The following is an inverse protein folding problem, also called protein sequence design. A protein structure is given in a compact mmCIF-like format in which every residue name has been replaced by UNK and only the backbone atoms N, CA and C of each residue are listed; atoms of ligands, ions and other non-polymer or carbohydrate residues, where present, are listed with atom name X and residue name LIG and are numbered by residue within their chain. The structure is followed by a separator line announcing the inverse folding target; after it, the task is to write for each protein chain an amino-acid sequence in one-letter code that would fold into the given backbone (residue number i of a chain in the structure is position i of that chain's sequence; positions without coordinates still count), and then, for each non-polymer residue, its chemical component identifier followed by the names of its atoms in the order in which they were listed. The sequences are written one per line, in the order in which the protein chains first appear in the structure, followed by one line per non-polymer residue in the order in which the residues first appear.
data_IF_176407589084
#
_entry.id   IF_176407589084
#
_cell.length_a   1.000
_cell.length_b   1.000
_cell.length_c   1.000
_cell.angle_alpha   90.00
_cell.angle_beta   90.00
_cell.angle_gamma   90.00
#
_symmetry.space_group_name_H-M   'P 1'
#
loop_
_entity.id
_entity.type
_entity.pdbx_description
1 polymer ?
#
# COMPACT_ATOMS: atom_id res chain seq x y z
N UNK A 1 4.61 0.38 -35.37
CA UNK A 1 4.37 1.93 -35.39
C UNK A 1 2.61 2.11 -35.99
N UNK A 2 2.63 1.08 -37.47
CA UNK A 2 1.40 0.45 -38.40
C UNK A 2 0.28 0.16 -37.26
N UNK A 3 0.32 -1.28 -36.35
CA UNK A 3 -0.18 -1.78 -35.13
C UNK A 3 -0.77 -0.51 -34.49
N UNK A 4 -0.33 0.80 -33.92
CA UNK A 4 -0.68 1.74 -33.20
C UNK A 4 -1.29 3.26 -34.23
N UNK A 5 -1.51 3.37 -35.56
CA UNK A 5 -2.36 3.89 -35.89
C UNK A 5 -3.22 2.97 -36.39
N UNK A 6 -3.25 1.72 -37.09
CA UNK A 6 -4.19 1.32 -37.66
C UNK A 6 -5.26 0.76 -36.34
N UNK A 7 -4.52 0.60 -35.08
CA UNK A 7 -5.62 0.81 -33.78
C UNK A 7 -6.15 1.99 -33.68
N UNK A 8 -6.19 2.78 -33.83
CA UNK A 8 -6.75 4.23 -33.60
C UNK A 8 -7.70 4.59 -34.85
N UNK A 9 -7.27 3.94 -35.97
CA UNK A 9 -8.20 4.00 -37.35
C UNK A 9 -9.33 2.83 -36.94
N UNK A 10 -8.94 1.87 -36.84
CA UNK A 10 -10.20 0.82 -36.29
C UNK A 10 -11.19 1.33 -35.08
N UNK A 11 -10.59 1.93 -33.78
CA UNK A 11 -11.27 2.67 -32.90
C UNK A 11 -12.34 3.84 -33.57
N UNK A 12 -11.77 4.43 -34.66
CA UNK A 12 -12.45 5.52 -35.30
C UNK A 12 -13.39 5.35 -36.15
N UNK A 13 -13.05 3.78 -36.29
CA UNK A 13 -14.21 2.97 -37.64
C UNK A 13 -13.64 3.65 -38.91
N UNK A 14 -12.71 3.69 -38.93
CA UNK A 14 -12.48 4.13 -40.67
C UNK A 14 -11.57 2.57 -41.11
N UNK A 15 -12.62 2.26 -41.88
CA UNK A 15 -12.39 0.79 -42.82
C UNK A 15 -10.72 0.91 -43.55
N UNK A 16 -10.54 1.81 -44.32
CA UNK A 16 -9.98 1.77 -45.70
C UNK A 16 -8.67 2.76 -45.59
N UNK A 17 -7.82 2.68 -44.55
CA UNK A 17 -6.58 3.85 -44.81
C UNK A 17 -5.89 2.66 -45.32
N UNK A 18 -5.27 2.25 -46.38
CA UNK A 18 -3.89 2.10 -47.68
C UNK A 18 -3.09 3.38 -47.11
N UNK A 19 -2.48 2.89 -46.15
CA UNK A 19 -1.32 3.91 -45.86
C UNK A 19 -1.11 4.73 -45.23
N UNK A 20 -1.28 4.81 -44.27
CA UNK A 20 -1.41 6.14 -43.20
C UNK A 20 -0.12 7.04 -43.58
N UNK A 21 -0.32 8.13 -44.41
CA UNK A 21 0.89 8.79 -44.72
C UNK A 21 1.55 9.95 -43.61
N UNK A 22 2.94 10.20 -43.46
CA UNK A 22 3.64 10.86 -42.40
C UNK A 22 2.74 11.65 -41.83
N UNK A 23 1.75 12.55 -42.64
CA UNK A 23 1.17 14.20 -42.33
C UNK A 23 -0.01 13.44 -41.44
N UNK A 24 -0.74 12.25 -41.73
CA UNK A 24 -1.52 11.82 -40.67
C UNK A 24 -0.87 11.49 -39.50
N UNK A 25 0.08 10.54 -39.50
CA UNK A 25 0.51 10.34 -38.48
C UNK A 25 1.16 11.58 -37.14
N UNK A 26 1.56 12.57 -38.16
CA UNK A 26 2.26 13.91 -37.72
C UNK A 26 1.17 14.52 -36.86
N UNK A 27 -0.37 14.43 -37.78
CA UNK A 27 -1.36 14.96 -37.04
C UNK A 27 -1.70 14.40 -35.85
N UNK A 28 -1.89 13.20 -35.70
CA UNK A 28 -2.24 11.90 -34.68
C UNK A 28 -1.28 12.37 -33.48
N UNK A 29 -0.05 12.44 -33.54
CA UNK A 29 0.57 12.90 -32.18
C UNK A 29 0.34 14.16 -31.56
N UNK A 30 0.62 14.52 -32.63
CA UNK A 30 0.14 16.34 -32.21
C UNK A 30 -1.16 16.77 -31.46
N UNK A 31 -2.06 16.26 -31.76
CA UNK A 31 -3.46 16.00 -31.15
C UNK A 31 -3.61 14.93 -30.11
N UNK A 32 -2.75 14.01 -29.54
CA UNK A 32 -2.43 13.47 -28.60
C UNK A 32 -1.57 13.98 -27.54
N UNK A 33 -0.90 14.85 -28.03
CA UNK A 33 0.30 15.58 -27.14
C UNK A 33 -0.66 17.36 -26.84
N UNK A 34 -1.58 17.53 -27.45
CA UNK A 34 -2.61 18.57 -27.32
C UNK A 34 -3.01 18.55 -26.00
N UNK A 35 -3.89 16.66 -26.38
CA UNK A 35 -4.66 16.38 -25.57
C UNK A 35 -4.34 15.98 -23.92
N UNK A 36 -3.19 15.26 -24.09
CA UNK A 36 -2.41 15.13 -22.85
C UNK A 36 -1.81 15.81 -21.89
N UNK A 37 -1.06 16.30 -22.58
CA UNK A 37 0.02 17.06 -22.00
C UNK A 37 0.13 18.62 -22.00
N UNK A 38 -1.10 19.15 -23.10
CA UNK A 38 -0.44 20.41 -22.90
C UNK A 38 -1.77 21.23 -22.37
N UNK A 39 -1.28 22.82 -22.02
CA UNK A 39 -2.37 23.91 -21.60
C UNK A 39 -2.04 24.80 -22.52
N UNK A 40 -3.53 25.30 -22.63
CA UNK A 40 -3.76 26.83 -22.90
C UNK A 40 -4.61 27.70 -22.00
N UNK A 41 -4.34 29.40 -22.17
CA UNK A 41 -4.75 30.65 -21.51
C UNK A 41 -6.07 30.06 -21.53
N UNK A 42 -6.66 30.08 -20.36
CA UNK A 42 -8.63 30.09 -20.22
C UNK A 42 -8.97 27.97 -19.84
N UNK A 43 -8.38 27.29 -19.87
CA UNK A 43 -8.24 25.92 -20.18
C UNK A 43 -9.30 25.40 -18.69
N UNK A 44 -8.92 26.72 -17.49
CA UNK A 44 -9.88 26.92 -16.39
C UNK A 44 -8.67 25.77 -15.00
N UNK A 45 -9.14 25.51 -13.94
CA UNK A 45 -8.29 25.32 -12.38
C UNK A 45 -9.17 23.87 -11.77
N UNK A 46 -8.61 23.16 -11.04
CA UNK A 46 -8.33 22.26 -10.26
C UNK A 46 -7.77 22.98 -8.92
N UNK A 47 -8.59 21.94 -7.85
CA UNK A 47 -8.09 22.24 -6.01
C UNK A 47 -7.05 21.30 -5.74
N UNK A 48 -6.42 21.23 -5.32
CA UNK A 48 -5.08 20.43 -4.99
C UNK A 48 -4.43 20.78 -3.68
N UNK A 49 -4.29 20.20 -2.90
CA UNK A 49 -3.14 20.47 -1.21
C UNK A 49 -3.60 22.25 -1.20
N UNK A 50 -5.15 22.17 -0.96
CA UNK A 50 -5.88 23.18 -0.33
C UNK A 50 -5.37 25.02 -1.34
N UNK A 51 -5.09 24.37 -2.56
CA UNK A 51 -4.69 25.57 -3.58
C UNK A 51 -5.38 25.40 -5.30
N UNK A 52 -5.26 26.64 -5.45
CA UNK A 52 -5.81 26.25 -7.22
C UNK A 52 -4.81 26.03 -8.08
N UNK A 53 -4.76 25.18 -9.02
CA UNK A 53 -4.18 24.89 -9.66
C UNK A 53 -4.34 25.06 -11.23
N UNK A 54 -3.78 25.68 -12.26
CA UNK A 54 -4.30 25.43 -13.66
C UNK A 54 -4.49 23.92 -14.31
N UNK A 55 -5.35 23.37 -14.60
CA UNK A 55 -5.47 22.07 -15.95
C UNK A 55 -3.97 21.84 -16.12
N UNK A 56 -3.57 20.44 -16.25
CA UNK A 56 -2.18 20.38 -17.12
C UNK A 56 -2.81 20.06 -18.61
N UNK A 57 -3.90 19.51 -18.71
CA UNK A 57 -4.28 19.36 -19.92
C UNK A 57 -5.94 19.64 -20.26
N UNK A 58 -6.72 18.92 -21.28
CA UNK A 58 -8.14 18.66 -21.20
C UNK A 58 -8.33 17.71 -21.05
N UNK A 59 -7.69 16.63 -21.04
CA UNK A 59 -7.57 15.05 -20.44
C UNK A 59 -7.48 15.34 -19.02
N UNK A 60 -6.54 15.88 -18.20
CA UNK A 60 -6.74 15.95 -16.95
C UNK A 60 -8.03 16.44 -15.87
N UNK A 61 -8.80 17.34 -16.84
CA UNK A 61 -9.91 17.73 -16.50
C UNK A 61 -11.14 16.55 -17.15
N UNK A 62 -10.62 15.86 -18.14
CA UNK A 62 -11.98 15.07 -18.15
C UNK A 62 -11.78 13.91 -17.35
N UNK A 63 -10.57 13.31 -16.60
CA UNK A 63 -10.29 12.60 -16.01
C UNK A 63 -10.53 12.99 -14.51
N UNK A 64 -10.72 13.78 -14.11
CA UNK A 64 -11.13 14.32 -12.99
C UNK A 64 -12.76 14.55 -12.78
N UNK A 65 -13.64 14.62 -13.96
CA UNK A 65 -14.88 14.18 -14.40
C UNK A 65 -15.21 12.73 -14.59
N UNK A 66 -14.34 12.18 -14.96
CA UNK A 66 -14.92 10.73 -15.30
C UNK A 66 -14.40 9.19 -14.85
N UNK A 67 -13.29 9.69 -14.14
CA UNK A 67 -12.45 8.42 -13.82
C UNK A 67 -13.64 7.67 -12.96
N UNK A 68 -14.11 7.93 -12.18
CA UNK A 68 -14.98 7.25 -11.45
C UNK A 68 -16.26 6.29 -12.30
N UNK A 69 -16.89 7.15 -13.74
CA UNK A 69 -17.46 6.23 -14.29
C UNK A 69 -16.75 5.22 -15.09
N UNK A 70 -15.37 5.40 -15.39
CA UNK A 70 -14.61 4.73 -16.58
C UNK A 70 -14.03 3.59 -15.84
N UNK A 71 -13.74 3.64 -14.72
CA UNK A 71 -13.34 2.81 -13.76
C UNK A 71 -14.39 1.77 -13.14
N UNK A 72 -15.31 2.22 -12.57
CA UNK A 72 -16.48 2.07 -12.38
C UNK A 72 -15.93 0.69 -11.24
N UNK A 73 -15.33 0.87 -10.22
CA UNK A 73 -15.02 -0.25 -9.16
C UNK A 73 -16.06 -0.45 -8.22
N UNK A 74 -16.15 -1.85 -8.19
CA UNK A 74 -16.79 -2.87 -7.43
C UNK A 74 -16.56 -3.53 -6.47
N UNK A 75 -17.60 -3.96 -5.77
CA UNK A 75 -17.02 -4.56 -4.42
C UNK A 75 -17.78 -6.41 -4.88
N UNK A 76 -17.29 -7.32 -4.72
CA UNK A 76 -17.01 -8.44 -5.71
C UNK A 76 -17.83 -9.31 -3.80
N UNK A 77 -19.31 -9.52 -3.66
CA UNK A 77 -19.39 -10.18 -2.28
C UNK A 77 -19.80 -11.43 -2.61
N UNK A 78 -19.64 -12.29 -3.47
CA UNK A 78 -19.67 -13.52 -4.10
C UNK A 78 -18.14 -13.86 -3.34
N UNK A 79 -16.75 -13.02 -3.68
CA UNK A 79 -15.37 -13.22 -3.79
C UNK A 79 -14.96 -12.46 -2.30
N UNK A 80 -15.78 -12.04 -1.52
CA UNK A 80 -15.83 -11.37 -0.17
C UNK A 80 -16.50 -12.93 0.91
N UNK A 81 -17.51 -13.55 0.23
CA UNK A 81 -17.94 -14.48 1.03
C UNK A 81 -16.29 -15.74 0.93
N UNK A 82 -16.23 -15.49 -0.18
CA UNK A 82 -15.22 -17.33 -0.33
C UNK A 82 -13.35 -16.51 0.92
N UNK A 83 -13.36 -15.39 0.71
CA UNK A 83 -12.83 -14.90 1.63
C UNK A 83 -12.60 -14.96 3.43
N UNK A 84 -13.89 -14.58 3.47
CA UNK A 84 -14.50 -14.84 4.46
C UNK A 84 -14.66 -16.32 5.40
N UNK A 85 -14.61 -17.42 4.35
CA UNK A 85 -14.47 -18.81 4.54
C UNK A 85 -12.80 -18.96 5.12
N UNK A 86 -11.80 -18.20 4.34
CA UNK A 86 -10.40 -18.22 4.30
C UNK A 86 -10.33 -17.98 5.97
N UNK A 87 -10.82 -16.82 6.03
CA UNK A 87 -10.23 -16.40 7.00
C UNK A 87 -10.70 -16.71 8.64
N UNK A 88 -11.94 -17.23 8.20
CA UNK A 88 -12.88 -18.05 9.68
C UNK A 88 -11.88 -19.67 9.72
N UNK A 89 -11.46 -20.06 8.63
CA UNK A 89 -10.50 -21.31 8.84
C UNK A 89 -9.39 -21.10 9.30
N UNK A 90 -8.67 -19.82 8.77
CA UNK A 90 -7.27 -19.71 9.69
C UNK A 90 -7.15 -18.76 11.41
N UNK A 91 -8.68 -18.57 11.74
CA UNK A 91 -9.22 -18.10 13.22
C UNK A 91 -9.75 -19.31 14.22
N UNK A 92 -9.93 -20.32 13.57
CA UNK A 92 -10.31 -21.70 14.18
C UNK A 92 -8.93 -22.34 14.38
N UNK A 93 -7.94 -22.37 13.06
CA UNK A 93 -6.79 -22.54 13.19
C UNK A 93 -5.71 -21.98 14.48
N UNK A 94 -6.00 -20.63 14.71
CA UNK A 94 -5.51 -19.97 15.57
C UNK A 94 -5.16 -18.49 15.46
N UNK A 95 -5.97 -17.83 16.55
CA UNK A 95 -6.31 -16.48 16.59
C UNK A 95 -4.89 -15.62 16.34
N UNK A 96 -3.95 -15.99 16.62
CA UNK A 96 -2.87 -15.34 16.29
C UNK A 96 -2.22 -14.81 14.36
N UNK A 97 -3.08 -15.48 13.75
CA UNK A 97 -3.32 -15.09 12.24
C UNK A 97 -3.23 -13.37 12.54
N UNK A 98 -4.45 -13.00 12.84
CA UNK A 98 -4.77 -11.80 13.33
C UNK A 98 -4.19 -10.34 14.43
N UNK A 99 -3.76 -11.00 15.33
CA UNK A 99 -3.44 -10.90 16.63
C UNK A 99 -1.95 -10.11 16.70
N UNK A 100 -0.80 -11.35 16.09
CA UNK A 100 0.33 -11.57 15.89
C UNK A 100 1.22 -9.77 15.69
N UNK A 101 1.47 -8.88 16.24
CA UNK A 101 1.99 -7.40 15.99
C UNK A 101 3.81 -7.55 15.69
N UNK A 102 4.24 -7.71 16.86
CA UNK A 102 5.92 -7.39 17.43
C UNK A 102 5.90 -7.88 18.91
N UNK A 103 7.16 -8.18 19.13
CA UNK A 103 7.64 -8.34 20.39
C UNK A 103 7.85 -7.09 21.06
N UNK A 104 6.84 -7.69 22.62
CA UNK A 104 7.25 -6.35 23.38
C UNK A 104 8.61 -5.88 24.46
N UNK A 105 9.48 -6.91 24.36
CA UNK A 105 10.47 -7.43 25.12
C UNK A 105 10.53 -7.38 26.60
N UNK A 106 9.32 -7.69 26.76
CA UNK A 106 8.56 -7.40 28.59
C UNK A 106 9.08 -6.24 28.71
N UNK A 107 8.48 -5.10 28.11
CA UNK A 107 7.96 -3.74 28.33
C UNK A 107 6.92 -3.36 29.13
N UNK A 108 6.77 -2.60 29.55
CA UNK A 108 5.60 -1.85 30.39
C UNK A 108 4.61 -1.67 29.70
N UNK A 109 3.46 -0.91 29.65
CA UNK A 109 2.39 -0.67 28.81
C UNK A 109 2.42 0.88 28.35
N UNK A 110 2.68 1.21 29.75
CA UNK A 110 3.42 2.62 29.36
C UNK A 110 4.26 3.11 28.65
N UNK A 111 5.57 2.06 28.82
CA UNK A 111 6.57 2.07 27.76
C UNK A 111 6.40 2.15 26.69
N UNK A 112 5.24 0.90 25.82
CA UNK A 112 5.08 0.76 25.03
C UNK A 112 4.13 1.81 24.23
N UNK A 113 2.90 2.32 24.57
CA UNK A 113 2.56 3.46 24.37
C UNK A 113 3.19 4.23 24.19
N UNK A 114 4.13 4.88 24.77
CA UNK A 114 4.70 6.57 24.79
C UNK A 114 6.26 5.40 23.49
N UNK A 115 6.23 4.72 23.30
CA UNK A 115 7.24 4.49 22.24
C UNK A 115 6.44 4.71 21.14
N UNK A 116 5.31 3.86 20.82
CA UNK A 116 4.11 4.15 19.69
C UNK A 116 3.88 5.38 19.32
N UNK A 117 3.49 6.37 20.26
CA UNK A 117 3.18 7.63 20.31
C UNK A 117 4.20 7.77 19.66
N UNK A 118 5.39 8.32 19.94
CA UNK A 118 6.32 9.13 19.06
C UNK A 118 6.87 8.73 18.09
N UNK A 119 6.74 7.55 17.75
CA UNK A 119 6.87 6.43 16.36
C UNK A 119 6.18 6.64 15.14
N UNK A 120 4.48 6.70 15.65
CA UNK A 120 3.61 6.90 14.68
C UNK A 120 3.96 7.87 13.50
N UNK A 121 4.30 9.06 13.56
CA UNK A 121 4.32 10.61 12.98
C UNK A 121 5.82 9.73 12.51
N UNK A 122 6.79 8.91 12.87
CA UNK A 122 8.18 8.69 12.28
C UNK A 122 8.06 7.88 11.65
N UNK A 123 7.32 6.88 11.34
CA UNK A 123 7.42 5.89 10.59
C UNK A 123 6.90 6.41 8.66
N UNK A 124 7.60 6.63 8.43
CA UNK A 124 7.91 7.03 6.75
C UNK A 124 8.32 5.55 5.93
N UNK A 125 7.19 5.42 4.87
CA UNK A 125 7.54 4.36 3.44
C UNK A 125 7.61 2.81 4.43
N UNK A 126 7.02 2.78 5.99
CA UNK A 126 7.00 1.39 6.70
C UNK A 126 8.60 1.06 6.82
N UNK A 127 9.98 1.30 6.97
CA UNK A 127 11.10 1.03 7.42
C UNK A 127 11.32 1.26 8.51
N UNK A 128 10.43 1.71 9.63
CA UNK A 128 10.54 1.45 11.07
C UNK A 128 10.37 0.06 11.75
N UNK A 129 11.55 -0.30 12.56
CA UNK A 129 11.50 -1.49 12.34
C UNK A 129 11.64 -1.43 13.99
N UNK A 130 10.00 -1.78 14.82
CA UNK A 130 9.53 -1.05 15.98
C UNK A 130 10.13 -1.79 17.14
N UNK A 131 10.44 -3.08 17.30
CA UNK A 131 11.39 -3.64 17.74
C UNK A 131 12.96 -3.37 18.14
N UNK A 132 13.61 -2.87 17.17
CA UNK A 132 15.05 -1.70 17.00
C UNK A 132 14.54 -0.63 18.22
N UNK A 133 13.12 0.25 17.91
CA UNK A 133 13.44 0.94 18.60
C UNK A 133 12.84 0.50 20.39
N UNK A 134 11.86 -0.45 20.39
CA UNK A 134 11.93 -0.61 21.93
C UNK A 134 13.11 -1.40 22.61
N UNK A 135 14.03 -2.10 21.86
CA UNK A 135 15.49 -2.08 22.33
C UNK A 135 16.42 -0.95 22.39
N UNK A 136 15.91 0.16 21.88
CA UNK A 136 16.72 1.35 22.55
C UNK A 136 16.39 1.97 23.54
N UNK A 137 15.05 1.75 24.02
CA UNK A 137 13.96 2.36 25.00
C UNK A 137 14.43 1.61 26.15
N UNK A 138 14.84 0.53 26.24
CA UNK A 138 15.22 -0.55 27.04
C UNK A 138 16.48 -0.59 27.23
N UNK A 139 17.19 0.37 27.06
CA UNK A 139 18.78 0.74 26.85
C UNK A 139 18.45 2.30 27.40
N UNK A 140 17.68 3.35 27.14
CA UNK A 140 17.89 4.81 27.36
C UNK A 140 15.98 5.17 27.10
N UNK A 141 15.44 4.67 28.29
CA UNK A 141 14.42 5.18 28.26
C UNK A 141 13.77 7.21 28.89
N UNK A 142 14.78 7.80 29.24
CA UNK A 142 14.77 9.01 29.23
C UNK A 142 14.78 9.83 27.82
N UNK A 143 15.40 8.99 26.78
CA UNK A 143 15.08 9.41 25.42
C UNK A 143 13.34 9.65 25.09
N UNK A 144 12.18 9.64 25.42
CA UNK A 144 11.40 8.90 25.44
C UNK A 144 10.31 9.92 26.15
N UNK A 145 10.77 11.04 26.75
CA UNK A 145 10.64 11.81 28.04
C UNK A 145 9.69 12.86 26.60
N UNK A 146 8.32 13.66 27.18
CA UNK A 146 8.08 14.28 26.27
C UNK A 146 8.89 15.92 26.47
N UNK A 147 9.34 16.42 28.13
CA UNK A 147 10.15 17.03 27.91
C UNK A 147 11.48 17.29 27.64
N UNK A 148 11.95 16.16 27.26
CA UNK A 148 13.41 15.49 26.55
C UNK A 148 12.90 15.71 25.11
N UNK A 149 12.05 15.01 24.86
CA UNK A 149 11.58 15.49 23.16
C UNK A 149 11.22 16.85 22.97
N UNK A 150 10.85 17.36 23.36
CA UNK A 150 10.34 18.76 22.86
C UNK A 150 11.52 19.61 22.86
N UNK A 151 12.08 19.56 24.19
CA UNK A 151 13.72 20.38 23.84
C UNK A 151 15.07 19.91 23.06
N UNK A 152 14.89 18.52 22.67
CA UNK A 152 15.94 17.66 22.06
C UNK A 152 15.44 16.86 20.84
N UNK A 153 14.65 17.08 20.15
CA UNK A 153 13.83 16.47 19.31
C UNK A 153 15.18 15.39 18.04
N UNK A 154 16.18 16.39 17.53
CA UNK A 154 17.39 16.15 17.03
C UNK A 154 18.01 14.92 17.44
N UNK A 155 18.21 15.21 18.65
CA UNK A 155 18.89 13.89 19.85
C UNK A 155 18.34 12.73 19.33
N UNK A 156 16.76 12.79 20.33
CA UNK A 156 15.98 11.24 19.85
C UNK A 156 16.09 11.33 18.52
N UNK A 157 16.20 11.53 17.14
CA UNK A 157 16.13 11.24 15.91
C UNK A 157 17.29 10.28 15.78
N UNK A 158 18.46 10.99 15.93
CA UNK A 158 20.04 10.35 16.20
C UNK A 158 19.94 9.21 17.06
N UNK A 159 19.73 8.99 18.37
CA UNK A 159 19.99 7.77 19.21
C UNK A 159 18.67 6.84 19.18
N UNK A 160 17.89 7.21 18.18
CA UNK A 160 16.77 5.90 17.74
C UNK A 160 17.35 5.30 16.24
N UNK A 161 17.85 5.67 15.69
CA UNK A 161 17.80 5.28 14.41
C UNK A 161 17.50 5.70 13.43
N UNK A 162 16.74 6.66 13.58
CA UNK A 162 15.27 7.44 12.43
C UNK A 162 16.38 7.90 11.91
N UNK A 163 16.31 7.58 10.22
CA UNK A 163 16.26 8.42 8.83
C UNK A 163 16.55 9.62 9.57
N UNK A 164 17.17 10.51 8.69
CA UNK A 164 17.29 11.99 8.84
C UNK A 164 17.20 12.21 7.37
N UNK A 165 16.18 11.80 6.51
CA UNK A 165 15.28 12.51 5.60
C UNK A 165 14.09 13.17 5.99
N UNK A 166 13.65 13.95 5.62
CA UNK A 166 12.96 14.87 5.74
C UNK A 166 12.89 15.13 7.17
N UNK A 167 14.25 15.88 7.40
CA UNK A 167 14.39 15.57 8.78
C UNK A 167 13.46 16.86 9.51
N UNK A 168 13.32 18.35 8.54
CA UNK A 168 12.84 18.94 9.33
C UNK A 168 11.02 19.05 10.08
N UNK A 169 10.69 18.22 9.26
CA UNK A 169 8.89 17.32 9.16
C UNK A 169 9.18 16.64 10.26
N UNK A 170 9.91 15.63 10.06
CA UNK A 170 10.07 14.92 11.86
C UNK A 170 10.57 15.48 13.24
N UNK A 171 11.16 16.60 12.85
CA UNK A 171 11.63 17.09 14.04
C UNK A 171 10.39 18.44 14.46
N UNK A 172 9.36 18.76 13.27
CA UNK A 172 7.99 19.51 14.01
C UNK A 172 7.03 18.66 14.73
N UNK A 173 7.12 17.37 13.88
CA UNK A 173 5.88 16.20 14.68
C UNK A 173 6.56 15.82 15.45
N UNK A 174 7.57 15.50 15.75
CA UNK A 174 8.25 15.03 17.15
C UNK A 174 7.82 16.76 18.73
N UNK A 175 8.23 17.26 18.39
CA UNK A 175 8.21 18.96 18.96
C UNK A 175 6.18 18.82 19.16
N UNK A 176 5.70 18.47 18.21
CA UNK A 176 3.98 19.17 18.42
C UNK A 176 3.71 18.09 19.03
N UNK A 177 3.77 16.63 18.75
CA UNK A 177 3.67 15.47 19.58
C UNK A 177 3.72 15.88 21.25
N UNK A 178 4.95 16.15 21.72
CA UNK A 178 5.11 16.40 22.98
C UNK A 178 4.71 17.66 23.41
N UNK A 179 5.11 18.46 22.68
CA UNK A 179 3.76 19.83 23.15
C UNK A 179 2.60 19.38 23.68
N UNK A 180 1.89 18.26 22.68
CA UNK A 180 0.37 18.11 22.92
C UNK A 180 0.22 17.32 24.53
N UNK A 181 1.69 16.38 24.90
CA UNK A 181 0.99 15.71 25.75
C UNK A 181 1.31 16.56 27.12
N UNK A 182 2.55 17.56 27.17
CA UNK A 182 2.86 18.72 28.18
C UNK A 182 1.43 19.39 27.95
N UNK A 183 0.76 20.20 27.07
CA UNK A 183 -0.56 21.27 27.67
C UNK A 183 -1.03 20.66 27.75
N UNK A 184 -1.84 19.19 27.61
CA UNK A 184 -2.77 18.36 28.36
C UNK A 184 -2.70 17.87 29.57
N UNK A 185 -1.20 17.80 30.24
CA UNK A 185 -0.53 17.72 31.60
C UNK A 185 -1.19 15.27 31.44
N UNK A 186 -0.84 14.95 30.10
CA UNK A 186 -0.80 13.86 30.05
C UNK A 186 0.54 12.54 29.82
N UNK A 187 0.17 11.42 30.08
CA UNK A 187 1.29 10.63 29.44
C UNK A 187 0.13 10.24 28.22
N UNK A 188 1.64 9.54 27.38
CA UNK A 188 0.44 8.75 26.17
C UNK A 188 -0.57 7.78 26.41
N UNK A 189 -0.27 7.01 27.14
CA UNK A 189 -0.90 6.29 28.15
C UNK A 189 -2.62 6.55 28.14
N UNK A 190 -2.70 7.73 28.55
CA UNK A 190 -4.05 8.56 28.67
C UNK A 190 -4.39 8.76 27.95
N UNK A 191 -4.28 9.13 26.80
CA UNK A 191 -5.03 9.37 25.86
C UNK A 191 -6.77 8.81 25.36
N UNK A 192 -6.67 7.55 25.68
CA UNK A 192 -7.79 6.42 25.48
C UNK A 192 -8.67 7.27 26.68
N UNK A 193 -8.03 7.64 28.42
CA UNK A 193 -8.86 8.19 29.11
C UNK A 193 -9.67 9.16 28.78
N UNK A 194 -8.33 10.06 28.26
CA UNK A 194 -8.82 11.41 28.07
C UNK A 194 -10.20 11.53 27.17
N UNK A 195 -9.92 10.52 26.15
CA UNK A 195 -10.94 10.43 25.07
C UNK A 195 -12.34 9.31 25.00
N UNK A 196 -12.65 9.23 26.74
CA UNK A 196 -13.92 8.42 27.29
C UNK A 196 -13.71 6.80 26.90
N UNK A 197 -12.23 6.24 26.69
CA UNK A 197 -12.06 5.26 26.23
C UNK A 197 -13.17 4.84 24.70
N UNK A 198 -13.21 6.13 24.34
CA UNK A 198 -13.42 5.95 22.87
C UNK A 198 -12.95 6.31 21.27
N UNK A 199 -12.52 4.98 20.64
CA UNK A 199 -11.17 5.02 19.92
C UNK A 199 -11.50 5.44 18.47
N UNK A 200 -12.54 6.70 18.49
CA UNK A 200 -12.79 7.21 17.32
C UNK A 200 -12.49 9.33 18.04
N UNK A 201 -12.48 9.01 19.17
CA UNK A 201 -12.39 10.22 19.53
C UNK A 201 -10.91 10.78 19.35
N UNK A 202 -10.74 9.62 20.18
CA UNK A 202 -8.75 9.36 19.78
C UNK A 202 -8.60 9.53 18.53
N UNK A 203 -9.30 8.72 17.42
CA UNK A 203 -8.67 8.82 16.18
C UNK A 203 -8.47 10.61 15.84
N UNK A 204 -9.77 10.95 15.85
CA UNK A 204 -9.94 12.29 15.68
C UNK A 204 -9.62 13.25 16.10
N UNK A 205 -8.99 13.58 17.76
CA UNK A 205 -8.46 14.11 17.99
C UNK A 205 -6.89 14.10 17.78
N UNK A 206 -6.16 12.78 17.28
CA UNK A 206 -4.81 12.99 16.90
C UNK A 206 -5.25 13.23 15.53
N UNK A 207 -5.55 13.21 14.50
CA UNK A 207 -5.66 13.85 13.09
C UNK A 207 -5.85 15.35 13.40
N UNK A 208 -6.81 15.52 14.08
CA UNK A 208 -7.08 17.45 14.40
C UNK A 208 -6.54 17.74 14.66
N UNK A 209 -5.47 17.23 15.65
CA UNK A 209 -4.07 18.01 16.79
C UNK A 209 -3.13 18.68 15.25
N UNK A 210 -2.50 20.06 15.46
CA UNK A 210 -2.12 20.76 14.40
C UNK A 210 -0.62 19.81 14.80
N UNK A 211 -0.09 19.83 13.76
CA UNK A 211 1.11 19.59 13.26
C UNK A 211 2.16 18.21 13.79
N UNK A 212 1.15 17.16 14.60
CA UNK A 212 1.26 16.13 14.47
C UNK A 212 1.68 14.87 13.55
N UNK A 213 1.36 15.44 12.35
CA UNK A 213 1.44 14.20 11.38
C UNK A 213 1.21 13.23 10.87
N UNK A 214 -0.04 12.21 12.14
CA UNK A 214 -0.63 11.58 11.95
C UNK A 214 -1.73 11.66 11.39
N UNK A 215 -2.15 11.06 10.44
CA UNK A 215 -3.01 10.93 9.28
C UNK A 215 -4.30 10.08 9.57
N UNK A 216 -5.41 9.62 8.87
CA UNK A 216 -6.24 8.12 9.46
C UNK A 216 -5.59 7.26 9.21
N UNK A 217 -4.62 6.62 7.98
CA UNK A 217 -3.43 5.08 8.53
C UNK A 217 -2.79 4.75 10.14
N UNK A 218 -2.42 6.08 9.93
CA UNK A 218 -1.34 6.41 11.21
C UNK A 218 -2.17 6.19 12.32
N UNK A 219 -3.26 6.76 12.57
CA UNK A 219 -4.00 6.77 13.94
C UNK A 219 -4.46 5.45 13.85
N UNK A 220 -4.63 5.09 12.72
CA UNK A 220 -5.65 3.47 12.71
C UNK A 220 -4.73 2.19 13.22
N UNK A 221 -3.34 2.52 12.76
CA UNK A 221 -2.13 1.25 13.31
C UNK A 221 -2.23 1.43 14.34
N UNK A 222 -1.80 3.10 15.08
CA UNK A 222 -1.57 3.16 16.42
C UNK A 222 -2.69 3.14 17.39
N UNK A 223 -4.16 3.02 17.08
CA UNK A 223 -5.04 2.61 18.11
C UNK A 223 -4.87 0.95 18.17
N UNK A 224 -4.96 0.39 16.65
CA UNK A 224 -4.72 -1.39 16.59
C UNK A 224 -3.52 -1.45 17.24
N UNK A 225 -2.41 -1.03 17.25
CA UNK A 225 -1.37 -1.21 18.26
C UNK A 225 -1.61 -1.54 19.74
N UNK A 226 -2.56 -0.37 20.41
CA UNK A 226 -2.70 -0.22 21.68
C UNK A 226 -3.77 -1.46 22.18
N UNK A 227 -4.54 -1.53 21.49
CA UNK A 227 -5.82 -2.99 21.61
C UNK A 227 -5.25 -4.04 21.65
N UNK A 228 -4.95 -4.11 20.38
CA UNK A 228 -3.92 -5.70 19.56
C UNK A 228 -2.75 -6.10 21.64
N UNK A 229 -2.16 -4.99 21.67
CA UNK A 229 -1.29 -5.19 22.87
C UNK A 229 -1.63 -5.10 24.18
N UNK A 230 -3.08 -5.13 24.47
CA UNK A 230 -4.01 -5.12 25.40
C UNK A 230 -3.63 -3.92 26.26
N UNK A 231 -2.80 -2.74 25.84
CA UNK A 231 -2.29 -1.62 26.69
C UNK A 231 -3.92 -0.93 26.80
N UNK A 232 -4.55 -0.57 25.69
CA UNK A 232 -6.24 -0.03 26.08
C UNK A 232 -7.13 -1.14 26.63
N UNK A 233 -7.49 -0.90 26.99
CA UNK A 233 -8.66 -2.25 27.77
C UNK A 233 -10.07 -1.46 27.69
N UNK A 234 -11.51 -2.67 27.22
CA UNK A 234 -12.49 -2.08 26.92
C UNK A 234 -13.13 -0.72 26.62
N UNK A 235 -12.38 -0.76 25.33
CA UNK A 235 -12.12 0.67 24.37
C UNK A 235 -13.83 0.48 23.74
N UNK A 236 -14.15 1.57 23.30
CA UNK A 236 -15.46 1.84 22.52
C UNK A 236 -15.08 1.81 20.93
N UNK A 237 -16.22 1.61 19.99
CA UNK A 237 -15.61 1.96 18.64
C UNK A 237 -14.88 1.05 18.13
N UNK A 238 -14.10 0.11 18.48
CA UNK A 238 -13.11 -0.24 18.13
C UNK A 238 -13.48 -1.07 16.53
N UNK A 239 -14.63 -1.76 16.45
CA UNK A 239 -15.52 -2.65 15.20
C UNK A 239 -15.24 -1.34 14.10
N UNK A 240 -15.57 0.31 14.33
CA UNK A 240 -15.41 1.44 13.34
C UNK A 240 -14.17 1.35 12.70
N UNK A 241 -12.93 1.01 13.42
CA UNK A 241 -11.42 1.36 12.66
C UNK A 241 -11.28 0.27 11.33
N UNK A 242 -11.02 1.05 10.41
CA UNK A 242 -10.88 -0.14 8.86
C UNK A 242 -9.52 -0.54 9.31
N UNK A 243 -9.42 -1.29 8.11
CA UNK A 243 -7.97 -1.84 7.51
C UNK A 243 -7.22 -0.80 6.70
N UNK A 244 -5.85 -0.67 7.50
CA UNK A 244 -5.26 0.21 7.01
C UNK A 244 -4.84 0.10 5.56
N UNK A 245 -5.18 0.64 4.27
CA UNK A 245 -5.30 1.01 2.79
C UNK A 245 -3.77 1.12 2.58
N UNK A 246 -3.09 0.19 1.51
CA UNK A 246 -2.12 0.68 1.12
C UNK A 246 -1.89 -0.31 -0.51
N UNK A 247 -0.26 0.13 -0.60
CA UNK A 247 -0.46 -0.58 -1.86
C UNK A 247 -0.21 -2.18 -1.72
N UNK A 248 0.06 -2.84 -0.97
CA UNK A 248 0.00 -4.11 -0.35
C UNK A 248 -1.29 -4.84 -0.37
N UNK A 249 -2.46 -3.90 0.07
CA UNK A 249 -3.96 -4.36 0.62
C UNK A 249 -4.55 -3.96 -0.54
N UNK A 250 -4.39 -3.14 -1.36
CA UNK A 250 -5.18 -2.83 -2.91
C UNK A 250 -4.60 -3.94 -3.69
N UNK A 251 -3.78 -4.35 -3.65
CA UNK A 251 -2.83 -5.30 -4.62
C UNK A 251 -3.35 -6.69 -4.36
N UNK A 252 -3.81 -7.23 -3.08
CA UNK A 252 -4.29 -8.33 -2.67
C UNK A 252 -5.81 -8.39 -3.07
N UNK A 253 -6.46 -7.06 -2.60
CA UNK A 253 -8.01 -6.78 -2.90
C UNK A 253 -8.15 -6.71 -4.27
N UNK A 254 -7.30 -6.31 -5.41
CA UNK A 254 -7.37 -6.66 -6.93
C UNK A 254 -7.26 -8.06 -7.48
N UNK A 255 -6.79 -8.20 -6.76
CA UNK A 255 -6.21 -9.92 -6.94
C UNK A 255 -6.61 -11.21 -6.45
N UNK A 256 -7.35 -10.65 -5.26
CA UNK A 256 -8.49 -11.41 -4.69
C UNK A 256 -9.57 -11.72 -5.71
N UNK A 257 -9.93 -10.38 -6.49
CA UNK A 257 -11.32 -10.09 -7.42
C UNK A 257 -12.14 -9.36 -5.88
N UNK A 258 -11.72 -9.22 -4.82
CA UNK A 258 -12.88 -8.22 -3.92
C UNK A 258 -13.59 -7.04 -4.39
N UNK A 259 -12.09 -6.44 -5.17
CA UNK A 259 -12.92 -5.14 -5.83
C UNK A 259 -12.01 -5.58 -7.27
N UNK A 260 -12.96 -4.88 -7.82
CA UNK A 260 -12.79 -5.19 -9.32
C UNK A 260 -13.32 -3.84 -9.93
N UNK A 261 -12.58 -3.46 -11.15
CA UNK A 261 -12.88 -2.48 -12.27
C UNK A 261 -13.54 -2.48 -13.31
N UNK A 262 -14.28 -2.01 -13.92
CA UNK A 262 -14.74 -2.64 -15.75
C UNK A 262 -13.40 -2.38 -16.64
N UNK A 263 -12.46 -2.10 -16.26
CA UNK A 263 -11.21 -1.55 -17.22
C UNK A 263 -9.75 -1.83 -15.98
N UNK A 264 -8.54 -2.21 -16.78
CA UNK A 264 -7.91 -2.36 -15.83
C UNK A 264 -7.57 -1.28 -15.62
N UNK A 265 -6.27 -0.68 -14.39
CA UNK A 265 -6.48 0.79 -13.71
C UNK A 265 -5.29 1.50 -14.62
N UNK A 266 -5.38 2.46 -14.95
CA UNK A 266 -4.71 3.31 -15.75
C UNK A 266 -3.11 3.44 -15.48
N UNK A 267 -2.04 3.82 -16.30
CA UNK A 267 -0.75 4.27 -15.66
C UNK A 267 -1.14 5.46 -14.83
N UNK A 268 -0.08 5.80 -14.10
CA UNK A 268 -0.23 6.97 -13.21
C UNK A 268 0.52 8.36 -14.36
N UNK A 269 0.81 7.93 -15.62
CA UNK A 269 1.00 8.95 -16.32
C UNK A 269 -0.79 9.46 -16.73
N UNK A 270 -1.57 8.74 -16.65
CA UNK A 270 -2.91 8.91 -16.70
C UNK A 270 -3.76 9.82 -15.54
N UNK A 271 -3.18 8.98 -14.62
CA UNK A 271 -3.95 9.53 -13.12
C UNK A 271 -3.21 10.66 -12.54
N UNK A 272 -3.65 12.17 -13.32
CA UNK A 272 -3.10 13.38 -12.75
C UNK A 272 -3.77 13.54 -11.92
N UNK A 273 -2.84 14.62 -10.82
CA UNK A 273 -3.28 14.66 -9.49
C UNK A 273 -4.16 13.19 -8.78
N UNK A 274 -3.83 12.02 -8.88
CA UNK A 274 -3.99 10.73 -8.28
C UNK A 274 -5.33 10.66 -7.75
N UNK A 275 -6.39 10.78 -9.18
CA UNK A 275 -7.76 11.05 -8.96
C UNK A 275 -8.46 9.17 -8.69
N UNK A 276 -7.73 8.28 -9.41
CA UNK A 276 -7.80 6.99 -9.54
C UNK A 276 -7.25 6.90 -8.42
N UNK A 277 -6.33 6.84 -7.71
CA UNK A 277 -5.06 6.45 -6.86
C UNK A 277 -6.18 6.93 -5.74
N UNK A 278 -6.70 7.75 -5.33
CA UNK A 278 -7.48 8.10 -4.20
C UNK A 278 -9.00 7.21 -4.28
N UNK A 279 -9.62 7.36 -5.47
CA UNK A 279 -10.44 6.33 -5.57
C UNK A 279 -10.50 4.70 -5.49
N UNK A 280 -9.57 4.40 -5.30
CA UNK A 280 -9.38 2.71 -5.32
C UNK A 280 -8.79 2.80 -3.93
N UNK A 281 -8.04 3.64 -3.30
CA UNK A 281 -7.63 3.97 -1.54
C UNK A 281 -9.00 3.76 -1.10
N UNK A 282 -10.24 4.40 -1.40
CA UNK A 282 -11.32 4.22 -0.78
C UNK A 282 -12.13 3.19 -0.70
N UNK A 283 -12.23 2.82 -1.74
CA UNK A 283 -12.41 1.55 -2.82
C UNK A 283 -12.50 -0.33 -1.95
N UNK A 284 -11.04 0.38 -1.56
CA UNK A 284 -10.29 -0.84 -0.91
C UNK A 284 -10.66 -1.05 0.19
N UNK A 285 -10.87 0.27 1.39
CA UNK A 285 -11.06 -0.05 2.89
C UNK A 285 -12.64 -0.59 2.48
N UNK A 286 -12.84 -0.22 1.81
CA UNK A 286 -14.49 -0.56 2.03
C UNK A 286 -14.50 -2.15 1.69
N UNK A 287 -13.95 -2.09 0.84
CA UNK A 287 -13.93 -4.04 0.50
C UNK A 287 -13.60 -4.46 1.56
N UNK A 288 -12.59 -4.51 1.92
CA UNK A 288 -12.34 -5.53 3.29
C UNK A 288 -12.84 -5.39 4.45
N UNK A 289 -13.44 -4.06 4.73
CA UNK A 289 -14.49 -3.73 5.55
C UNK A 289 -15.68 -5.04 5.11
N UNK A 290 -16.33 -4.54 3.77
CA UNK A 290 -17.20 -5.74 3.27
C UNK A 290 -16.88 -7.25 4.11
N UNK A 291 -15.24 -7.57 3.88
CA UNK A 291 -15.18 -8.95 4.29
C UNK A 291 -15.45 -9.44 5.83
N UNK A 292 -14.98 -8.15 5.70
CA UNK A 292 -15.01 -8.32 7.80
C UNK A 292 -16.77 -8.90 8.23
N UNK A 293 -17.84 -7.69 7.46
CA UNK A 293 -18.89 -7.78 7.70
C UNK A 293 -19.54 -9.29 7.57
N UNK A 294 -19.13 -9.29 6.06
CA UNK A 294 -19.49 -11.30 5.78
C UNK A 294 -19.14 -12.59 6.35
N UNK A 295 -17.73 -11.51 7.80
CA UNK A 295 -17.39 -12.63 8.16
C UNK A 295 -18.10 -12.75 9.48
N UNK A 296 -18.16 -11.75 9.82
CA UNK A 296 -19.62 -11.63 11.29
C UNK A 296 -21.00 -11.83 11.61
N UNK A 297 -21.00 -11.53 9.91
CA UNK A 297 -22.66 -12.17 9.45
C UNK A 297 -22.95 -13.75 9.59
N UNK A 298 -21.85 -14.41 8.81
CA UNK A 298 -21.48 -15.47 8.65
C UNK A 298 -21.26 -16.40 9.84
N UNK A 299 -20.32 -15.82 10.49
CA UNK A 299 -19.39 -16.80 11.78
C UNK A 299 -19.59 -15.44 13.14
N UNK A 300 -20.56 -15.36 13.80
CA UNK A 300 -20.50 -14.12 14.74
C UNK A 300 -19.79 -14.29 16.06
N UNK A 301 -19.68 -16.01 16.53
CA UNK A 301 -18.84 -15.94 17.40
C UNK A 301 -17.17 -16.25 17.45
N UNK A 302 -17.15 -16.50 15.86
CA UNK A 302 -15.78 -17.00 15.43
C UNK A 302 -15.50 -15.71 14.47
N UNK A 303 -14.86 -14.50 15.27
CA UNK A 303 -14.93 -13.64 14.12
C UNK A 303 -13.63 -12.54 15.05
N UNK A 304 -13.06 -11.71 14.19
CA UNK A 304 -12.21 -10.83 15.06
C UNK A 304 -13.27 -9.34 15.16
N UNK A 305 -13.00 -8.88 16.25
CA UNK A 305 -13.54 -7.39 16.63
C UNK A 305 -13.59 -6.72 15.98
N UNK A 306 -12.43 -6.25 15.12
CA UNK A 306 -12.70 -5.05 14.17
C UNK A 306 -11.73 -5.46 12.85
N UNK A 307 -11.97 -4.87 11.73
CA UNK A 307 -11.26 -5.04 10.19
C UNK A 307 -10.39 -4.57 10.21
N UNK A 308 -9.62 -3.92 11.52
CA UNK A 308 -8.32 -3.38 11.15
C UNK A 308 -7.02 -4.26 11.81
N UNK A 309 -7.58 -5.76 12.21
CA UNK A 309 -6.56 -6.59 12.69
C UNK A 309 -6.73 -7.65 11.28
N UNK A 310 -7.60 -7.35 10.42
CA UNK A 310 -6.73 -8.05 9.06
C UNK A 310 -5.58 -7.85 8.40
N UNK A 311 -5.12 -6.38 8.57
CA UNK A 311 -4.13 -5.79 8.08
C UNK A 311 -2.88 -6.39 8.39
N UNK A 312 -2.49 -6.98 9.56
CA UNK A 312 -1.08 -7.99 9.19
C UNK A 312 -1.31 -9.05 8.72
N UNK A 313 -2.03 -9.81 8.50
CA UNK A 313 -2.21 -10.88 7.91
C UNK A 313 -2.01 -10.47 6.07
N UNK A 314 -3.39 -9.23 6.33
CA UNK A 314 -2.74 -9.07 4.32
C UNK A 314 -2.27 -8.36 4.11
N UNK A 315 -1.55 -7.33 4.81
CA UNK A 315 -0.35 -6.76 4.35
C UNK A 315 1.05 -7.21 4.37
N UNK A 316 1.04 -7.78 6.18
CA UNK A 316 2.80 -8.38 6.27
C UNK A 316 2.77 -9.67 5.11
N UNK A 317 1.98 -10.45 5.91
CA UNK A 317 1.82 -12.30 5.39
C UNK A 317 1.54 -12.04 4.31
N UNK A 318 0.25 -11.78 3.80
CA UNK A 318 -0.54 -12.18 2.10
C UNK A 318 0.81 -10.73 1.15
N UNK A 319 0.60 -9.58 1.22
CA UNK A 319 0.96 -8.73 0.65
C UNK A 319 2.44 -8.87 0.43
N UNK A 320 3.25 -8.47 1.45
CA UNK A 320 5.09 -8.91 1.43
C UNK A 320 5.91 -10.24 1.00
N UNK A 321 4.97 -11.63 1.12
CA UNK A 321 5.59 -12.70 1.77
C UNK A 321 5.11 -13.42 0.45
N UNK A 322 3.72 -13.58 0.39
CA UNK A 322 3.32 -14.33 -1.12
C UNK A 322 2.66 -14.01 -2.03
N UNK A 323 2.40 -12.56 -2.17
CA UNK A 323 1.78 -11.89 -3.12
C UNK A 323 3.29 -10.94 -3.64
N UNK A 324 4.16 -11.88 -4.02
CA UNK A 324 5.46 -10.66 -4.28
C UNK A 324 5.50 -11.33 -5.91
N UNK A 325 6.86 -10.50 -6.91
CA UNK A 325 7.04 -11.26 -7.82
C UNK A 325 8.29 -11.57 -7.44
N UNK A 326 9.04 -12.71 -6.79
CA UNK A 326 10.36 -13.03 -6.70
C UNK A 326 11.08 -14.76 -6.93
N UNK A 327 10.06 -15.05 -7.67
CA UNK A 327 10.77 -16.55 -8.22
C UNK A 327 10.83 -15.86 -9.74
N UNK A 328 12.16 -16.84 -10.51
CA UNK A 328 12.79 -16.56 -11.48
C UNK A 328 12.62 -18.53 -11.86
N UNK A 329 12.34 -18.20 -12.80
CA UNK A 329 12.07 -19.50 -14.16
C UNK A 329 13.24 -19.44 -15.47
N UNK A 330 14.35 -20.91 -15.16
CA UNK A 330 15.46 -20.94 -15.71
C UNK A 330 14.80 -22.11 -16.54
N UNK A 331 15.70 -22.51 -17.55
CA UNK A 331 15.88 -23.81 -18.42
C UNK A 331 17.38 -23.95 -18.29
N UNK A 332 18.29 -24.86 -18.06
CA UNK A 332 19.61 -25.34 -17.94
C UNK A 332 19.13 -26.30 -19.91
N UNK A 333 20.25 -25.22 -20.72
CA UNK A 333 20.66 -26.04 -22.08
C UNK A 333 21.50 -27.58 -21.94
N UNK A 334 22.34 -27.43 -20.89
CA UNK A 334 23.20 -29.03 -20.87
C UNK A 334 22.20 -30.02 -20.25
N UNK A 335 21.40 -29.86 -19.84
CA UNK A 335 20.01 -30.90 -19.44
C UNK A 335 18.87 -30.90 -19.63
N UNK A 336 18.28 -29.76 -20.58
CA UNK A 336 17.01 -29.88 -20.54
C UNK A 336 16.15 -29.77 -19.56
N UNK A 337 16.25 -29.86 -18.46
CA UNK A 337 15.64 -29.45 -17.32
C UNK A 337 15.33 -28.12 -17.04
N UNK A 338 13.89 -27.91 -16.31
CA UNK A 338 13.64 -26.57 -15.85
C UNK A 338 13.60 -26.61 -14.03
N UNK A 339 14.32 -24.94 -13.56
CA UNK A 339 14.23 -25.18 -12.23
C UNK A 339 13.96 -23.57 -11.88
N UNK A 340 13.73 -23.29 -11.02
CA UNK A 340 13.34 -21.96 -10.02
C UNK A 340 14.27 -21.72 -9.20
N UNK A 341 14.31 -20.20 -9.23
CA UNK A 341 15.36 -19.44 -8.07
C UNK A 341 14.61 -18.24 -7.78
N UNK A 342 15.22 -17.77 -6.46
CA UNK A 342 15.06 -16.68 -5.89
C UNK A 342 15.82 -15.32 -6.25
N UNK A 343 16.63 -15.66 -7.30
CA UNK A 343 17.70 -14.30 -8.02
C UNK A 343 17.57 -14.77 -9.39
N UNK A 344 17.76 -13.41 -10.03
CA UNK A 344 18.14 -13.81 -11.25
C UNK A 344 19.75 -13.86 -11.89
N UNK A 345 20.06 -13.48 -10.49
CA UNK A 345 21.86 -13.94 -10.59
C UNK A 345 22.57 -15.66 -10.23
N UNK A 346 22.13 -16.84 -10.25
CA UNK A 346 22.32 -18.02 -10.48
C UNK A 346 23.30 -18.21 -11.68
N UNK A 347 24.12 -18.46 -11.50
CA UNK A 347 25.25 -19.35 -12.39
C UNK A 347 25.34 -20.54 -12.84
N UNK A 348 24.90 -21.16 -12.08
CA UNK A 348 24.83 -22.77 -11.80
C UNK A 348 23.45 -23.06 -12.42
N UNK A 349 23.27 -24.84 -13.31
CA UNK A 349 21.82 -25.64 -12.98
C UNK A 349 21.99 -26.10 -11.58
N UNK A 350 21.49 -26.54 -10.87
CA UNK A 350 21.42 -27.00 -9.78
C UNK A 350 21.22 -28.66 -9.78
N UNK A 351 20.81 -29.45 -11.08
CA UNK A 351 20.73 -30.25 -11.78
C UNK A 351 22.11 -31.03 -12.44
N UNK A 352 22.94 -30.47 -13.18
CA UNK A 352 23.59 -30.96 -13.64
C UNK A 352 24.89 -29.95 -13.62
N UNK A 353 24.58 -29.01 -12.64
CA UNK A 353 26.11 -27.71 -12.49
C UNK A 353 26.43 -27.35 -13.71
N UNK A 354 25.96 -27.14 -14.56
CA UNK A 354 26.30 -26.56 -15.79
C UNK A 354 25.96 -25.22 -15.96
N UNK A 355 26.85 -24.62 -16.76
CA UNK A 355 26.67 -23.09 -16.42
C UNK A 355 25.44 -22.34 -17.84
N UNK A 356 24.93 -23.47 -18.84
CA UNK A 356 24.49 -22.36 -19.58
C UNK A 356 23.33 -22.67 -19.52
N UNK A 357 22.51 -21.76 -19.20
CA UNK A 357 21.43 -21.52 -18.50
C UNK A 357 20.86 -20.55 -18.94
N UNK A 358 19.59 -20.24 -19.19
CA UNK A 358 18.71 -19.18 -19.63
C UNK A 358 17.55 -18.79 -18.93
N UNK A 359 17.66 -17.39 -18.76
CA UNK A 359 16.58 -17.06 -17.94
C UNK A 359 14.70 -16.74 -18.97
N UNK A 360 13.93 -17.14 -18.11
CA UNK A 360 12.60 -17.32 -18.98
C UNK A 360 11.58 -16.19 -18.52
N UNK A 361 11.28 -16.58 -17.36
CA UNK A 361 10.33 -15.87 -16.97
C UNK A 361 10.26 -15.14 -15.33
N UNK A 362 10.06 -14.05 -15.23
CA UNK A 362 9.49 -13.82 -12.93
C UNK A 362 8.31 -14.50 -12.86
N UNK A 363 7.69 -15.05 -12.12
CA UNK A 363 6.69 -14.89 -11.60
C UNK A 363 6.40 -15.07 -10.04
N UNK A 364 5.03 -14.49 -9.79
CA UNK A 364 4.53 -14.51 -8.25
C UNK A 364 4.71 -16.48 -8.15
N UNK A 365 5.07 -16.43 -6.99
CA UNK A 365 5.55 -17.95 -6.75
C UNK A 365 3.77 -18.56 -6.77
N UNK A 366 2.73 -18.14 -6.17
CA UNK A 366 1.38 -18.92 -6.16
C UNK A 366 1.04 -18.69 -7.82
N UNK A 367 1.81 -18.47 -8.91
CA UNK A 367 1.25 -18.83 -10.05
C UNK A 367 1.37 -19.93 -10.78
N UNK A 368 2.32 -20.59 -10.19
CA UNK A 368 4.00 -21.34 -10.58
C UNK A 368 3.44 -23.21 -9.85
N UNK A 369 3.38 -23.69 -10.52
CA UNK A 369 3.41 -25.48 -10.11
C UNK A 369 4.74 -25.51 -8.54
N UNK A 370 6.07 -25.39 -9.21
CA UNK A 370 7.10 -25.00 -8.51
C UNK A 370 7.26 -24.08 -7.55
N UNK A 371 6.38 -23.24 -7.23
CA UNK A 371 5.88 -22.00 -6.42
C UNK A 371 6.29 -22.73 -4.80
N UNK A 372 6.16 -23.99 -4.41
CA UNK A 372 6.34 -24.18 -2.92
C UNK A 372 7.81 -23.78 -2.71
N UNK A 373 8.72 -24.30 -3.68
CA UNK A 373 10.15 -24.51 -3.36
C UNK A 373 10.44 -22.86 -2.71
N UNK A 374 10.04 -21.96 -3.67
CA UNK A 374 10.35 -20.60 -3.06
C UNK A 374 9.66 -20.16 -1.93
N UNK A 375 8.68 -20.65 -1.75
CA UNK A 375 8.06 -20.17 -0.53
C UNK A 375 8.57 -20.93 0.81
N UNK A 376 9.33 -22.61 0.92
CA UNK A 376 9.40 -22.81 2.09
C UNK A 376 11.08 -22.35 2.38
N UNK A 377 11.55 -22.33 1.02
CA UNK A 377 12.91 -20.93 1.59
C UNK A 377 12.35 -19.93 2.00
N UNK A 378 11.08 -19.23 1.79
CA UNK A 378 10.99 -17.92 2.61
C UNK A 378 11.64 -17.57 3.81
N UNK A 379 12.50 -17.28 3.99
CA UNK A 379 13.26 -16.76 5.47
C UNK A 379 12.37 -16.64 6.32
N UNK A 380 11.68 -15.21 6.13
CA UNK A 380 10.21 -14.67 6.86
C UNK A 380 9.59 -15.83 7.45
N UNK A 381 9.12 -16.49 6.28
CA UNK A 381 8.19 -17.22 6.38
C UNK A 381 8.31 -18.82 7.58
N UNK A 382 9.79 -19.36 7.21
CA UNK A 382 10.15 -20.32 7.59
C UNK A 382 10.48 -19.82 8.75
N UNK A 383 10.71 -18.73 9.47
CA UNK A 383 10.58 -18.55 10.83
C UNK A 383 9.87 -18.12 11.34
N UNK A 384 8.95 -17.86 10.79
CA UNK A 384 7.11 -18.12 11.74
C UNK A 384 6.37 -18.64 12.18
N UNK A 385 6.29 -18.54 13.04
CA UNK A 385 5.47 -19.64 14.31
C UNK A 385 4.74 -20.14 13.68
N UNK A 386 3.53 -19.54 12.80
CA UNK A 386 2.49 -19.80 12.22
C UNK A 386 2.30 -20.96 10.73
N UNK A 387 3.71 -20.19 10.37
CA UNK A 387 3.71 -20.19 8.20
C UNK A 387 5.51 -20.89 8.29
N UNK A 388 5.84 -21.59 9.15
CA UNK A 388 7.12 -22.61 9.07
C UNK A 388 6.90 -23.46 8.05
N UNK A 389 5.56 -24.00 8.02
CA UNK A 389 5.48 -25.56 6.92
C UNK A 389 4.76 -24.87 5.91
N UNK A 390 4.03 -23.80 5.74
CA UNK A 390 3.40 -23.13 4.52
C UNK A 390 3.78 -23.45 3.26
N UNK A 391 3.40 -24.44 2.31
CA UNK A 391 3.72 -24.62 1.05
C UNK A 391 2.92 -23.54 -0.06
N UNK A 392 1.58 -22.96 -0.19
CA UNK A 392 1.07 -22.29 -0.26
C UNK A 392 0.55 -20.79 -0.26
N UNK A 393 -0.05 -20.27 -0.64
CA UNK A 393 -0.59 -18.81 -0.01
C UNK A 393 -2.24 -19.13 0.44
N UNK A 394 -2.65 -19.03 1.71
CA UNK A 394 -3.90 -19.00 1.74
C UNK A 394 -5.31 -18.54 1.23
N UNK A 395 -4.63 -17.52 0.49
CA UNK A 395 -5.85 -16.89 -0.39
C UNK A 395 -5.79 -17.33 -1.60
N UNK A 396 -4.73 -18.57 -2.38
CA UNK A 396 -4.71 -19.63 -3.32
C UNK A 396 -5.97 -19.84 -4.11
N UNK A 397 -6.74 -20.79 -3.00
CA UNK A 397 -8.27 -20.72 -3.78
C UNK A 397 -9.16 -20.01 -4.28
N UNK A 398 -8.97 -18.90 -3.44
CA UNK A 398 -9.83 -17.42 -3.85
C UNK A 398 -9.49 -16.82 -4.85
N UNK A 399 -8.25 -16.44 -5.21
CA UNK A 399 -7.43 -15.86 -6.37
C UNK A 399 -7.78 -16.88 -7.52
N UNK A 400 -7.44 -18.22 -7.44
CA UNK A 400 -7.28 -18.53 -8.65
C UNK A 400 -6.07 -18.74 -9.38
N UNK A 401 -4.78 -18.75 -8.15
CA UNK A 401 -3.56 -17.49 -9.13
C UNK A 401 -3.03 -18.79 -10.21
N UNK A 402 -3.37 -20.01 -10.30
CA UNK A 402 -3.12 -21.01 -11.35
C UNK A 402 -3.94 -20.76 -12.72
N UNK A 403 -4.76 -20.48 -12.37
CA UNK A 403 -5.82 -20.56 -13.63
C UNK A 403 -5.60 -19.28 -14.39
N UNK A 404 -5.79 -19.19 -16.12
CA UNK A 404 -5.40 -19.00 -17.18
C UNK A 404 -6.30 -17.61 -16.72
N UNK A 405 -7.18 -17.83 -16.20
CA UNK A 405 -8.01 -16.22 -16.38
C UNK A 405 -7.88 -15.24 -14.84
N UNK A 406 -6.28 -15.51 -14.31
CA UNK A 406 -6.31 -15.00 -13.03
C UNK A 406 -5.20 -13.63 -13.84
N UNK A 407 -5.99 -12.04 -13.43
CA UNK A 407 -5.22 -11.47 -13.58
C UNK A 407 -3.81 -10.69 -12.48
N UNK A 408 -3.02 -10.46 -13.14
CA UNK A 408 -1.81 -10.19 -11.69
C UNK A 408 -2.18 -8.34 -11.68
N UNK A 409 -3.22 -8.14 -11.57
CA UNK A 409 -3.37 -6.36 -11.23
C UNK A 409 -2.66 -5.92 -10.34
N UNK A 410 -2.04 -4.66 -10.76
CA UNK A 410 -1.16 -4.20 -9.74
C UNK A 410 -2.23 -2.63 -9.07
N UNK A 411 -1.85 -2.21 -7.48
CA UNK A 411 -2.28 -0.86 -7.43
C UNK A 411 -1.81 0.30 -8.20
N UNK A 412 -2.91 1.35 -8.15
CA UNK A 412 -2.23 2.86 -8.67
C UNK A 412 -0.67 3.28 -8.22
N UNK A 413 -0.18 3.65 -8.89
CA UNK A 413 1.53 4.72 -8.57
C UNK A 413 0.81 6.02 -8.26
N UNK A 414 1.01 6.54 -6.91
CA UNK A 414 1.28 8.11 -7.32
C UNK A 414 2.19 9.03 -7.52
N UNK A 415 1.80 9.97 -8.20
CA UNK A 415 2.61 11.22 -8.81
C UNK A 415 2.69 12.29 -7.58
N UNK A 416 3.49 13.13 -7.18
CA UNK A 416 3.75 13.99 -6.26
C UNK A 416 3.49 14.99 -6.93
N UNK A 417 2.62 16.23 -6.52
CA UNK A 417 2.20 17.08 -7.40
C UNK A 417 3.43 18.19 -7.73
N UNK A 418 4.20 18.83 -6.01
CA UNK A 418 4.66 19.71 -6.38
C UNK A 418 6.87 19.16 -5.78
N UNK A 419 6.71 18.28 -6.51
CA UNK A 419 8.36 17.49 -6.46
C UNK A 419 9.09 18.07 -7.98
N UNK A 420 10.16 17.09 -7.39
CA UNK A 420 11.21 17.62 -8.33
C UNK A 420 10.75 17.16 -9.47
N UNK A 421 10.40 15.90 -9.92
CA UNK A 421 9.80 14.65 -10.82
C UNK A 421 7.93 15.05 -10.77
N UNK A 422 7.38 15.98 -10.50
CA UNK A 422 6.04 16.34 -10.02
C UNK A 422 5.33 16.90 -11.23
N UNK A 423 3.84 16.91 -11.07
CA UNK A 423 3.04 17.06 -11.83
C UNK A 423 3.33 18.55 -12.43
N UNK A 424 3.67 19.56 -11.52
CA UNK A 424 3.77 20.77 -11.94
C UNK A 424 4.45 21.36 -12.59
N UNK A 425 5.58 20.79 -12.68
CA UNK A 425 6.73 21.04 -14.19
C UNK A 425 6.35 20.35 -14.96
N UNK A 426 5.18 19.50 -15.39
CA UNK A 426 5.09 19.18 -16.65
C UNK A 426 4.54 19.94 -17.34
N UNK A 427 4.05 20.85 -17.19
CA UNK A 427 2.91 22.13 -17.44
C UNK A 427 3.85 22.55 -18.91
N UNK A 428 2.86 22.39 -19.99
CA UNK A 428 3.42 23.22 -21.19
C UNK A 428 2.16 23.86 -22.03
N UNK A 429 3.01 24.89 -22.37
CA UNK A 429 1.85 25.65 -23.60
C UNK A 429 1.78 25.43 -24.71
N UNK A 430 0.51 25.01 -25.36
CA UNK A 430 0.64 24.66 -26.87
C UNK A 430 1.87 25.19 -28.01
N UNK A 431 2.37 26.55 -28.13
CA UNK A 431 3.18 26.21 -29.10
C UNK A 431 4.51 26.18 -28.28
N UNK A 432 4.81 25.82 -27.13
CA UNK A 432 5.76 26.23 -26.53
C UNK A 432 6.96 24.93 -26.94
N UNK A 433 6.34 23.66 -26.72
CA UNK A 433 6.84 22.30 -26.51
C UNK A 433 7.60 22.12 -25.46
N UNK A 434 8.24 20.77 -25.35
CA UNK A 434 9.56 20.58 -24.57
C UNK A 434 9.18 20.45 -23.36
N UNK A 435 7.81 20.04 -22.74
CA UNK A 435 8.08 19.69 -20.99
C UNK A 435 8.03 18.18 -20.78
N UNK A 436 7.53 17.71 -19.54
CA UNK A 436 7.59 17.33 -19.32
C UNK A 436 8.02 16.51 -17.55
N UNK A 437 7.41 15.32 -17.39
CA UNK A 437 7.70 14.97 -16.22
C UNK A 437 9.35 13.68 -15.63
N UNK A 438 10.50 14.24 -15.42
CA UNK A 438 11.88 13.44 -15.56
C UNK A 438 11.29 12.57 -14.07
N UNK A 439 11.87 11.82 -14.40
CA UNK A 439 11.27 9.95 -13.48
C UNK A 439 12.44 9.49 -13.02
#
# INVERSE_FOLDING_TARGET
MERFIQGLLEIMNIKDAEEVTIEQQRKVISLLNQYLYTNYEGIGDTQALGKSFEYISDFHKFWEQRHQDILNPTINRNKCKELADVFHELYKESKAHFYSIYETYGLSNEAICQVRYFTASQDFKMDLEIEKILKVYKKKPHLFDKEFIYEKPETFLKETGITLEQRDKRIKFLKASAKLLIDYQIEAIDLAFMCDNDVLKVKEFLINSEGLGIKDKKADMFIRDMVVLNIWKDVKNFEKIGVASDSNTMKVALRTGILKTDIPLVSSFFDIFDHQHDLIYQMNEKAWRTVWEVWKEKYPDECIESPCLLDYLVYRIIGKEFCIENMYLFTCEDCEEEFVAKSKAVKKCPHCKGNTIQFQKKYIPCMHPKGNEIIKKNKFLSNHHLYQNCAECPFATVCKSKSEDFVKLNPPKTISILSASGWDRARVKGEEGGGGISA
#
